data_IF_978562704118
#
_entry.id   IF_978562704118
#
_cell.length_a   1.000
_cell.length_b   1.000
_cell.length_c   1.000
_cell.angle_alpha   90.00
_cell.angle_beta   90.00
_cell.angle_gamma   90.00
#
_symmetry.space_group_name_H-M   'P 1'
#
loop_
_entity.id
_entity.type
_entity.pdbx_description
1 polymer ?
#
# COMPACT_ATOMS: atom_id res chain seq x y z
N UNK A 1 -4.55 14.22 -8.41
CA UNK A 1 -5.54 13.79 -9.14
C UNK A 1 -5.15 13.13 -10.44
N UNK A 2 -4.72 11.96 -10.24
CA UNK A 2 -3.92 11.55 -11.78
C UNK A 2 -5.39 11.79 -12.87
N UNK A 3 -5.36 12.57 -13.75
CA UNK A 3 -5.93 12.60 -15.37
C UNK A 3 -5.85 11.49 -15.84
N UNK A 4 -6.86 11.17 -16.23
CA UNK A 4 -7.60 10.21 -17.10
C UNK A 4 -6.82 10.41 -18.52
N UNK A 5 -5.49 10.12 -19.00
CA UNK A 5 -5.03 10.44 -19.92
C UNK A 5 -5.22 8.99 -20.86
N UNK A 6 -5.61 9.53 -21.82
CA UNK A 6 -5.86 9.03 -23.04
C UNK A 6 -5.63 7.55 -23.09
N UNK A 7 -6.53 6.14 -23.37
CA UNK A 7 -5.79 4.86 -23.55
C UNK A 7 -4.69 4.53 -24.47
N UNK A 8 -3.63 4.11 -24.08
CA UNK A 8 -2.41 3.93 -24.34
C UNK A 8 -2.83 3.56 -25.28
N UNK A 9 -1.88 3.20 -27.07
CA UNK A 9 -1.89 2.62 -27.75
C UNK A 9 -1.58 1.19 -27.82
N UNK A 10 -0.19 1.45 -27.72
CA UNK A 10 0.81 0.25 -27.32
C UNK A 10 1.59 0.36 -26.10
N UNK A 11 1.37 -1.15 -25.44
CA UNK A 11 1.89 -1.41 -24.10
C UNK A 11 2.88 -2.88 -24.20
N UNK A 12 3.88 -2.96 -23.36
CA UNK A 12 5.02 -3.73 -22.95
C UNK A 12 4.89 -3.67 -21.45
N UNK A 13 5.11 -5.30 -21.37
CA UNK A 13 5.39 -5.29 -19.97
C UNK A 13 6.88 -6.38 -19.62
N UNK A 14 6.97 -6.10 -18.85
CA UNK A 14 8.58 -6.61 -18.16
C UNK A 14 8.48 -7.14 -16.82
N UNK A 15 9.12 -8.18 -16.79
CA UNK A 15 9.57 -8.79 -15.39
C UNK A 15 11.53 -8.51 -15.73
N UNK A 16 11.82 -7.69 -14.19
CA UNK A 16 13.04 -7.95 -14.06
C UNK A 16 13.24 -8.73 -12.96
N UNK A 17 14.23 -9.78 -12.62
CA UNK A 17 14.97 -9.95 -11.38
C UNK A 17 16.11 -9.44 -11.83
N UNK A 18 16.18 -8.76 -10.37
CA UNK A 18 17.48 -8.29 -9.98
C UNK A 18 18.07 -9.41 -9.19
N UNK A 19 19.27 -9.72 -9.39
CA UNK A 19 20.37 -10.83 -8.15
C UNK A 19 21.12 -10.00 -7.49
N UNK A 20 21.30 -8.47 -7.33
CA UNK A 20 22.39 -7.67 -6.60
C UNK A 20 21.31 -6.39 -6.28
N UNK A 21 21.61 -5.53 -5.54
CA UNK A 21 21.00 -4.57 -4.99
C UNK A 21 21.56 -3.55 -6.22
N UNK A 22 20.71 -2.99 -7.17
CA UNK A 22 20.98 -2.07 -8.56
C UNK A 22 19.57 -1.59 -8.75
N UNK A 23 18.69 -1.78 -7.91
CA UNK A 23 17.03 -1.22 -8.22
C UNK A 23 17.38 0.22 -8.26
N UNK A 24 18.32 0.80 -7.00
CA UNK A 24 18.25 2.52 -7.13
C UNK A 24 18.73 2.91 -8.28
N UNK A 25 20.26 2.34 -8.75
CA UNK A 25 21.15 2.64 -10.23
C UNK A 25 19.62 2.36 -11.33
N UNK A 26 19.10 1.08 -11.32
CA UNK A 26 18.13 1.22 -12.71
C UNK A 26 17.29 1.95 -12.49
N UNK A 27 16.76 2.48 -11.67
CA UNK A 27 15.44 4.09 -11.53
C UNK A 27 16.51 4.74 -11.69
N UNK A 28 17.60 5.53 -11.34
CA UNK A 28 18.36 6.97 -12.01
C UNK A 28 18.28 6.54 -14.07
N UNK A 29 19.09 5.28 -14.02
CA UNK A 29 19.64 5.17 -15.13
C UNK A 29 18.48 4.70 -16.58
N UNK A 30 17.70 4.18 -16.14
CA UNK A 30 16.58 3.94 -16.85
C UNK A 30 15.32 4.81 -16.71
N UNK A 31 14.70 4.57 -15.57
CA UNK A 31 13.26 4.79 -15.50
C UNK A 31 13.39 6.52 -15.09
N UNK A 32 14.07 6.76 -14.51
CA UNK A 32 13.85 8.60 -14.45
C UNK A 32 14.96 9.43 -14.79
N UNK A 33 15.66 9.02 -15.68
CA UNK A 33 16.64 8.92 -16.77
C UNK A 33 16.69 10.39 -17.61
N UNK A 34 15.13 10.70 -17.62
CA UNK A 34 14.76 11.83 -18.31
C UNK A 34 14.59 13.16 -17.83
N UNK A 35 14.59 13.06 -16.63
CA UNK A 35 14.11 14.09 -15.87
C UNK A 35 12.93 14.20 -15.35
N UNK A 36 12.84 14.82 -14.43
CA UNK A 36 11.31 14.89 -13.51
C UNK A 36 10.04 15.78 -15.01
N UNK A 37 10.77 16.81 -15.94
CA UNK A 37 9.85 17.38 -17.04
C UNK A 37 9.03 16.54 -17.77
N UNK A 38 9.87 15.07 -17.82
CA UNK A 38 8.75 14.36 -18.85
C UNK A 38 8.40 12.79 -18.29
N UNK A 39 7.48 13.44 -17.87
CA UNK A 39 6.88 12.58 -16.99
C UNK A 39 5.44 11.56 -17.96
N UNK A 40 5.73 11.94 -18.97
CA UNK A 40 5.09 10.55 -20.36
C UNK A 40 6.40 9.86 -21.06
N UNK A 41 7.60 9.80 -20.07
CA UNK A 41 8.03 8.77 -20.40
C UNK A 41 8.86 7.84 -19.25
N UNK A 42 7.92 7.75 -18.31
CA UNK A 42 7.74 7.17 -16.91
C UNK A 42 7.23 5.65 -17.60
N UNK A 43 7.10 4.43 -16.82
CA UNK A 43 6.36 3.25 -16.80
C UNK A 43 4.79 4.00 -16.64
N UNK A 44 4.26 3.35 -16.67
CA UNK A 44 2.64 2.80 -16.48
C UNK A 44 2.23 1.91 -15.62
N UNK A 45 2.84 1.13 -15.08
CA UNK A 45 3.00 0.71 -14.18
C UNK A 45 4.47 -0.17 -13.44
N UNK A 46 4.51 -0.13 -11.94
CA UNK A 46 5.88 -0.62 -11.78
C UNK A 46 5.56 -1.01 -10.25
N UNK A 47 5.64 -2.27 -10.26
CA UNK A 47 5.59 -2.69 -8.85
C UNK A 47 6.53 -3.89 -8.55
N UNK A 48 6.93 -3.68 -7.36
CA UNK A 48 8.03 -4.75 -6.65
C UNK A 48 7.84 -5.89 -6.09
N UNK A 49 8.32 -6.56 -5.58
CA UNK A 49 8.13 -7.73 -4.36
C UNK A 49 9.86 -7.91 -4.57
N UNK A 50 10.09 -8.57 -2.99
CA UNK A 50 11.43 -9.33 -2.70
C UNK A 50 11.08 -10.81 -2.78
N UNK A 51 12.93 -11.26 -2.63
CA UNK A 51 12.59 -12.86 -2.95
C UNK A 51 12.00 -13.69 -1.95
N UNK A 52 11.48 -13.12 -1.12
CA UNK A 52 11.25 -13.75 0.09
C UNK A 52 9.83 -14.25 -0.02
N UNK A 53 9.24 -13.05 -0.51
CA UNK A 53 7.10 -12.66 -0.79
C UNK A 53 7.05 -13.76 -2.10
N UNK A 54 8.18 -13.64 -3.20
CA UNK A 54 7.80 -14.48 -4.50
C UNK A 54 8.23 -16.16 -4.04
N UNK A 55 8.77 -16.32 -3.27
CA UNK A 55 9.15 -17.80 -2.66
C UNK A 55 7.72 -18.22 -2.15
N UNK A 56 6.81 -17.55 -1.10
CA UNK A 56 5.83 -18.14 -0.90
C UNK A 56 4.71 -18.00 -1.44
N UNK A 57 4.74 -17.09 -2.53
CA UNK A 57 3.75 -17.59 -3.35
C UNK A 57 4.26 -18.68 -4.64
N UNK A 58 5.07 -18.90 -4.97
CA UNK A 58 5.23 -19.66 -6.41
C UNK A 58 5.71 -21.05 -5.83
N UNK A 59 6.88 -21.33 -4.77
CA UNK A 59 7.13 -22.33 -4.27
C UNK A 59 6.15 -22.61 -3.04
N UNK A 60 5.90 -22.15 -2.38
CA UNK A 60 4.92 -22.92 -1.04
C UNK A 60 3.14 -22.50 -1.60
N UNK A 61 3.02 -21.85 -2.73
CA UNK A 61 1.18 -21.77 -3.05
C UNK A 61 0.86 -21.25 -2.57
N UNK A 62 1.28 -20.05 -1.03
CA UNK A 62 0.18 -19.18 -0.49
C UNK A 62 -0.34 -18.18 -1.28
N UNK A 63 -1.64 -18.07 -1.10
CA UNK A 63 -2.75 -16.93 -1.29
C UNK A 63 -2.70 -16.84 -3.10
N UNK A 64 -1.91 -18.52 -3.66
CA UNK A 64 -1.82 -18.56 -5.19
C UNK A 64 -3.54 -18.38 -5.83
N UNK A 65 -4.14 -19.36 -4.92
CA UNK A 65 -5.40 -19.48 -6.03
C UNK A 65 -6.32 -18.42 -5.88
N UNK A 66 -6.16 -18.16 -4.72
CA UNK A 66 -6.95 -16.62 -4.65
C UNK A 66 -6.28 -15.63 -5.67
N UNK A 67 -5.06 -15.19 -5.75
CA UNK A 67 -4.33 -14.41 -6.83
C UNK A 67 -4.66 -14.90 -8.34
N UNK A 68 -4.38 -15.91 -8.40
CA UNK A 68 -5.36 -16.73 -10.08
C UNK A 68 -6.81 -16.06 -10.43
N UNK A 69 -7.75 -16.12 -9.10
CA UNK A 69 -9.34 -15.67 -8.89
C UNK A 69 -9.34 -14.30 -9.41
N UNK A 70 -8.47 -13.54 -8.89
CA UNK A 70 -8.63 -12.23 -8.67
C UNK A 70 -7.74 -11.89 -10.07
N UNK A 71 -6.94 -12.36 -10.63
CA UNK A 71 -6.02 -12.39 -12.08
C UNK A 71 -7.26 -12.48 -13.20
N UNK A 72 -8.17 -13.41 -13.16
CA UNK A 72 -8.83 -14.22 -14.14
C UNK A 72 -10.02 -12.99 -14.17
N UNK A 73 -10.17 -12.37 -13.28
CA UNK A 73 -11.35 -10.66 -13.22
C UNK A 73 -11.31 -10.28 -14.95
N UNK A 74 -11.71 -11.02 -15.71
CA UNK A 74 -12.81 -10.29 -16.74
C UNK A 74 -14.35 -10.04 -16.32
N UNK A 75 -14.62 -8.92 -16.85
CA UNK A 75 -15.83 -8.40 -16.84
C UNK A 75 -17.06 -9.15 -16.83
N UNK A 76 -17.39 -10.45 -16.98
CA UNK A 76 -18.34 -11.33 -16.90
C UNK A 76 -18.09 -11.96 -15.51
N UNK A 77 -16.63 -12.40 -15.00
CA UNK A 77 -16.16 -13.35 -13.78
C UNK A 77 -16.59 -12.27 -12.35
N UNK A 78 -16.57 -11.56 -12.14
CA UNK A 78 -16.75 -10.41 -11.06
C UNK A 78 -17.25 -10.48 -10.39
N UNK A 79 -19.00 -10.99 -10.03
CA UNK A 79 -19.70 -11.26 -9.49
C UNK A 79 -19.67 -12.93 -8.83
N UNK A 80 -19.04 -13.58 -9.81
CA UNK A 80 -18.75 -15.01 -9.67
C UNK A 80 -17.34 -14.84 -8.43
N UNK A 81 -16.36 -14.32 -8.52
CA UNK A 81 -15.04 -14.05 -7.90
C UNK A 81 -15.36 -13.50 -6.14
N UNK A 82 -16.09 -12.47 -6.26
CA UNK A 82 -16.51 -12.16 -4.94
C UNK A 82 -17.48 -13.34 -4.12
N UNK A 83 -18.52 -14.32 -4.65
CA UNK A 83 -18.63 -15.49 -4.18
C UNK A 83 -17.90 -16.55 -4.09
N UNK A 84 -16.82 -16.52 -4.68
CA UNK A 84 -15.63 -17.46 -4.33
C UNK A 84 -14.78 -17.19 -3.40
N UNK A 85 -14.64 -15.79 -3.48
CA UNK A 85 -14.16 -14.63 -2.12
C UNK A 85 -14.71 -14.71 -0.95
N UNK A 86 -16.02 -14.78 -0.97
CA UNK A 86 -16.76 -15.18 0.30
C UNK A 86 -17.01 -16.53 0.70
N UNK A 87 -16.86 -17.81 -0.29
CA UNK A 87 -16.24 -18.81 0.14
C UNK A 87 -15.73 -19.14 0.61
N UNK A 88 -14.28 -18.76 0.12
CA UNK A 88 -12.84 -19.13 0.58
C UNK A 88 -13.22 -18.51 2.47
N UNK A 89 -13.78 -17.48 2.46
CA UNK A 89 -13.15 -16.65 3.87
C UNK A 89 -14.25 -17.69 4.81
N UNK A 90 -15.56 -18.28 4.34
CA UNK A 90 -16.46 -19.00 5.52
C UNK A 90 -15.86 -20.32 5.41
N UNK A 91 -14.76 -20.64 4.33
CA UNK A 91 -13.97 -22.17 4.70
C UNK A 91 -12.91 -22.48 5.48
N UNK A 92 -11.98 -20.60 5.34
CA UNK A 92 -11.08 -20.49 6.46
C UNK A 92 -11.59 -20.45 8.09
N UNK A 93 -13.30 -19.40 7.87
CA UNK A 93 -13.37 -19.54 9.46
C UNK A 93 -14.05 -20.74 10.23
N UNK A 94 -14.69 -22.06 9.10
CA UNK A 94 -14.86 -23.25 9.51
C UNK A 94 -13.63 -24.32 9.68
N UNK A 95 -13.20 -24.40 8.60
CA UNK A 95 -11.63 -24.91 8.83
C UNK A 95 -10.66 -24.36 8.18
N UNK A 96 -9.68 -23.53 9.05
CA UNK A 96 -8.90 -22.82 8.48
C UNK A 96 -7.35 -24.03 7.91
N UNK A 97 -7.43 -24.97 8.60
CA UNK A 97 -5.67 -25.76 8.66
C UNK A 97 -6.24 -26.41 7.16
N UNK A 98 -7.54 -27.04 7.08
CA UNK A 98 -7.45 -27.88 6.25
C UNK A 98 -7.51 -27.28 4.59
N UNK A 99 -8.22 -26.19 4.60
CA UNK A 99 -8.37 -25.14 3.51
C UNK A 99 -7.04 -24.82 3.08
N UNK A 100 -6.06 -24.44 4.08
CA UNK A 100 -5.11 -23.46 3.84
C UNK A 100 -4.51 -24.87 3.25
N UNK A 101 -4.28 -25.89 3.38
CA UNK A 101 -3.30 -27.20 3.02
C UNK A 101 -3.78 -27.53 2.07
N UNK A 102 -5.18 -27.26 1.67
CA UNK A 102 -5.60 -27.50 0.16
C UNK A 102 -5.50 -26.34 -0.54
N UNK A 103 -5.51 -25.10 -0.63
CA UNK A 103 -5.08 -24.01 -1.18
C UNK A 103 -3.23 -23.81 -1.42
N UNK A 104 -2.60 -24.62 -0.77
CA UNK A 104 -0.88 -24.86 -0.76
C UNK A 104 -0.76 -25.91 -1.22
N UNK A 105 -1.63 -26.83 -1.45
CA UNK A 105 -1.15 -28.25 -2.51
C UNK A 105 -1.90 -27.34 -3.71
N UNK A 106 -2.67 -27.55 -4.40
CA UNK A 106 -2.70 -26.81 -5.14
C UNK A 106 -2.29 -25.85 -5.81
N UNK A 107 -1.76 -24.39 -5.12
CA UNK A 107 -1.04 -23.58 -5.77
C UNK A 107 0.39 -24.10 -6.01
N UNK A 108 1.01 -25.33 -5.12
CA UNK A 108 1.83 -25.47 -5.77
C UNK A 108 2.45 -26.10 -7.29
N UNK A 109 1.36 -26.93 -7.33
CA UNK A 109 0.92 -27.57 -8.58
C UNK A 109 0.57 -26.48 -9.72
N UNK A 110 -0.04 -25.72 -9.54
CA UNK A 110 -0.54 -24.45 -10.49
C UNK A 110 0.18 -23.44 -10.55
N UNK A 111 1.28 -22.92 -9.76
CA UNK A 111 2.66 -22.26 -9.63
C UNK A 111 3.59 -22.88 -11.13
N UNK A 112 3.33 -24.55 -11.24
CA UNK A 112 4.81 -24.89 -11.52
C UNK A 112 3.79 -24.65 -13.20
N UNK A 113 2.82 -24.56 -13.81
CA UNK A 113 1.92 -24.28 -14.97
C UNK A 113 2.17 -22.93 -15.21
N UNK A 114 1.68 -22.16 -14.52
CA UNK A 114 1.29 -20.56 -14.89
C UNK A 114 2.86 -19.42 -14.32
N UNK A 115 3.31 -20.04 -13.83
CA UNK A 115 4.37 -19.17 -13.87
C UNK A 115 6.03 -19.39 -14.24
N UNK A 116 6.68 -19.06 -15.16
CA UNK A 116 7.82 -19.12 -16.29
C UNK A 116 8.79 -20.05 -15.16
N UNK A 117 9.54 -20.62 -15.65
CA UNK A 117 10.48 -21.87 -14.82
C UNK A 117 11.84 -20.92 -14.39
N UNK A 118 11.84 -19.61 -15.33
CA UNK A 118 13.11 -18.47 -15.17
C UNK A 118 12.54 -18.13 -13.79
N UNK A 119 11.49 -17.94 -13.02
CA UNK A 119 11.10 -16.75 -12.09
C UNK A 119 11.15 -18.14 -11.01
N UNK A 120 11.03 -19.25 -11.14
CA UNK A 120 10.87 -20.08 -10.26
C UNK A 120 11.86 -20.59 -9.61
N UNK A 121 13.10 -20.75 -10.61
CA UNK A 121 14.51 -21.64 -10.38
C UNK A 121 15.63 -20.64 -10.39
N UNK A 122 15.42 -18.93 -10.72
CA UNK A 122 16.69 -18.20 -10.35
C UNK A 122 16.75 -17.49 -9.37
N UNK A 123 17.77 -17.72 -8.38
CA UNK A 123 18.20 -16.63 -7.13
C UNK A 123 18.09 -15.62 -7.73
N UNK A 124 17.39 -14.12 -7.01
CA UNK A 124 17.38 -13.34 -7.20
C UNK A 124 16.92 -12.55 -6.30
N UNK A 125 17.17 -11.32 -5.43
CA UNK A 125 17.06 -10.17 -4.37
C UNK A 125 15.43 -9.79 -4.41
N UNK A 126 15.08 -9.36 -5.98
CA UNK A 126 13.79 -8.40 -6.19
C UNK A 126 13.08 -9.01 -7.28
N UNK A 127 11.98 -8.91 -7.43
CA UNK A 127 11.14 -9.14 -9.18
C UNK A 127 10.75 -7.36 -8.96
N UNK A 128 10.89 -6.86 -10.08
CA UNK A 128 9.98 -5.84 -10.69
C UNK A 128 9.51 -6.05 -11.90
N UNK A 129 8.54 -5.48 -11.60
CA UNK A 129 7.02 -5.60 -12.70
C UNK A 129 6.66 -4.13 -13.36
N UNK A 130 7.35 -3.98 -14.78
CA UNK A 130 7.06 -2.58 -15.52
C UNK A 130 5.95 -3.06 -16.42
N UNK A 131 5.30 -1.75 -16.70
CA UNK A 131 4.39 -1.53 -17.99
C UNK A 131 4.84 -0.54 -18.68
N UNK A 132 5.39 -0.19 -19.76
CA UNK A 132 5.77 0.69 -20.63
C UNK A 132 4.82 0.94 -21.79
N UNK A 133 4.64 2.07 -22.19
CA UNK A 133 3.33 2.46 -23.44
C UNK A 133 3.90 3.55 -23.98
N UNK A 134 3.47 3.13 -25.42
CA UNK A 134 3.57 4.51 -26.11
C UNK A 134 1.75 5.13 -26.30
N UNK A 135 2.44 6.36 -26.26
CA UNK A 135 0.90 7.46 -26.19
C UNK A 135 0.78 8.55 -27.44
N UNK A 136 -0.17 9.19 -27.75
CA UNK A 136 0.10 10.32 -28.72
C UNK A 136 0.74 11.20 -28.82
N UNK A 137 1.31 11.04 -27.68
CA UNK A 137 2.37 12.69 -27.07
C UNK A 137 3.82 12.28 -26.80
N UNK A 138 4.19 10.81 -26.82
CA UNK A 138 5.48 10.19 -26.75
C UNK A 138 5.03 8.78 -27.69
N UNK A 139 5.35 9.10 -29.42
CA UNK A 139 5.86 7.82 -30.18
C UNK A 139 7.40 7.49 -29.80
N UNK A 140 6.92 6.33 -30.23
CA UNK A 140 8.74 5.64 -29.33
C UNK A 140 9.39 5.69 -28.18
N UNK A 141 8.46 5.67 -27.23
CA UNK A 141 9.06 5.97 -25.99
C UNK A 141 9.10 4.08 -25.25
N UNK A 142 8.55 3.08 -25.79
CA UNK A 142 9.07 1.81 -25.93
C UNK A 142 10.47 1.24 -26.08
N UNK A 143 10.69 2.02 -27.42
CA UNK A 143 12.26 2.00 -27.60
C UNK A 143 13.28 2.55 -27.16
N UNK A 144 12.72 3.78 -26.96
CA UNK A 144 13.40 4.44 -26.00
C UNK A 144 14.18 3.33 -24.66
N UNK A 145 13.02 3.31 -24.21
CA UNK A 145 13.03 2.83 -22.69
C UNK A 145 14.23 1.30 -22.97
N UNK A 146 14.07 0.38 -23.80
CA UNK A 146 14.33 -0.94 -24.29
C UNK A 146 15.69 -0.35 -24.68
N UNK A 147 16.39 0.80 -25.28
CA UNK A 147 17.91 1.15 -25.48
C UNK A 147 18.34 1.46 -23.97
N UNK A 148 18.13 1.93 -23.01
CA UNK A 148 17.88 2.45 -21.94
C UNK A 148 18.76 0.84 -20.91
N UNK A 149 17.49 0.14 -21.77
CA UNK A 149 17.98 -1.10 -20.65
C UNK A 149 18.32 -2.10 -21.04
N UNK A 150 18.91 -2.04 -22.39
CA UNK A 150 19.94 -2.89 -22.97
C UNK A 150 21.26 -2.62 -22.25
N UNK A 151 21.27 -0.74 -22.44
CA UNK A 151 22.42 -0.56 -22.31
C UNK A 151 23.01 -0.35 -20.56
N UNK A 152 22.41 -0.35 -19.42
CA UNK A 152 22.05 -0.69 -18.40
C UNK A 152 22.42 -2.50 -18.16
N UNK A 153 22.01 -3.42 -18.93
CA UNK A 153 21.94 -4.62 -18.82
C UNK A 153 23.88 -4.59 -19.15
N UNK A 154 24.24 -4.16 -19.91
CA UNK A 154 25.41 -3.91 -20.98
C UNK A 154 25.89 -4.43 -19.80
N UNK A 155 26.08 -2.70 -18.80
CA UNK A 155 27.26 -2.31 -17.72
C UNK A 155 26.94 -3.27 -16.37
N UNK A 156 25.87 -4.12 -16.58
CA UNK A 156 25.53 -4.92 -15.34
C UNK A 156 25.35 -6.69 -16.38
N UNK A 157 26.42 -7.45 -16.59
CA UNK A 157 25.45 -8.28 -17.60
C UNK A 157 25.18 -9.82 -16.94
N UNK A 158 25.33 -9.62 -15.41
CA UNK A 158 24.42 -10.31 -14.88
C UNK A 158 24.15 -10.35 -13.12
N UNK A 159 23.63 -9.38 -12.92
CA UNK A 159 22.85 -8.03 -12.22
C UNK A 159 21.48 -8.30 -12.54
N UNK A 160 21.05 -8.89 -13.70
CA UNK A 160 19.81 -8.33 -14.80
C UNK A 160 19.26 -9.96 -15.03
N UNK A 161 17.99 -10.19 -15.03
CA UNK A 161 17.41 -10.89 -16.06
C UNK A 161 15.84 -10.28 -16.33
N UNK A 162 15.90 -10.19 -17.77
CA UNK A 162 14.76 -9.63 -18.41
C UNK A 162 14.17 -10.23 -18.67
N UNK A 163 12.60 -10.80 -18.71
CA UNK A 163 11.58 -11.78 -19.20
C UNK A 163 10.32 -10.65 -19.49
N UNK A 164 10.48 -10.49 -20.98
CA UNK A 164 9.43 -9.88 -21.93
C UNK A 164 8.19 -10.60 -22.07
N UNK A 165 6.99 -10.02 -21.81
CA UNK A 165 5.54 -10.73 -21.85
C UNK A 165 4.95 -10.38 -23.00
N UNK A 166 4.69 -11.03 -24.00
CA UNK A 166 3.78 -11.06 -25.34
C UNK A 166 2.30 -10.87 -24.61
N UNK A 167 1.74 -9.78 -24.96
CA UNK A 167 -0.06 -9.33 -24.47
C UNK A 167 -0.84 -10.31 -24.93
N UNK A 168 -1.31 -10.67 -23.78
CA UNK A 168 -2.59 -11.70 -23.15
C UNK A 168 -1.96 -12.94 -22.88
N UNK A 169 -0.83 -12.87 -22.70
CA UNK A 169 0.30 -13.91 -21.64
C UNK A 169 -0.28 -14.25 -20.38
N UNK A 170 -0.68 -16.12 -19.99
CA UNK A 170 -1.37 -16.05 -18.82
C UNK A 170 -0.53 -15.20 -17.42
N UNK A 171 0.84 -15.14 -17.47
CA UNK A 171 1.54 -14.87 -15.90
C UNK A 171 1.12 -13.27 -16.41
N UNK A 172 1.11 -12.54 -17.32
CA UNK A 172 1.27 -11.27 -17.30
C UNK A 172 -0.23 -10.47 -15.92
N UNK A 173 -1.24 -10.68 -15.92
CA UNK A 173 -1.96 -10.41 -15.17
C UNK A 173 -1.74 -11.13 -13.65
N UNK A 174 -1.30 -12.08 -13.39
CA UNK A 174 -1.02 -12.57 -11.79
C UNK A 174 0.04 -11.76 -11.35
N UNK A 175 1.24 -11.27 -12.53
CA UNK A 175 2.71 -10.70 -12.21
C UNK A 175 2.02 -8.99 -12.14
N UNK A 176 0.81 -8.57 -12.89
CA UNK A 176 0.33 -7.49 -12.04
C UNK A 176 -0.76 -7.17 -11.26
N UNK A 177 -0.89 -8.31 -10.61
CA UNK A 177 -1.93 -8.40 -9.61
C UNK A 177 -0.49 -8.35 -8.54
N UNK A 178 0.69 -8.22 -8.64
CA UNK A 178 1.50 -8.55 -7.51
C UNK A 178 1.12 -8.00 -6.00
N UNK A 179 0.88 -7.03 -5.83
CA UNK A 179 0.22 -6.28 -4.33
C UNK A 179 -1.05 -7.34 -3.46
N UNK A 180 -1.81 -7.81 -4.54
CA UNK A 180 -2.74 -8.67 -4.11
C UNK A 180 -2.26 -9.70 -3.95
N UNK A 181 -1.72 -10.26 -4.53
CA UNK A 181 -0.86 -12.07 -4.20
C UNK A 181 0.05 -12.02 -2.91
N UNK A 182 0.83 -10.87 -3.26
CA UNK A 182 1.72 -10.63 -1.76
C UNK A 182 0.84 -10.68 -0.66
N UNK A 183 0.14 -9.75 -0.10
CA UNK A 183 -0.88 -9.12 0.61
C UNK A 183 -1.55 -10.88 1.06
N UNK A 184 -2.29 -11.35 0.33
CA UNK A 184 -3.24 -12.84 -0.21
C UNK A 184 -1.94 -13.58 0.80
N UNK A 185 -0.31 -14.12 0.10
CA UNK A 185 0.26 -14.65 0.61
C UNK A 185 0.36 -14.58 2.06
N UNK A 186 0.78 -13.33 2.56
CA UNK A 186 1.55 -13.03 3.57
C UNK A 186 0.17 -13.10 4.73
N UNK A 187 -1.25 -12.66 4.19
CA UNK A 187 -2.16 -13.55 5.51
C UNK A 187 -2.53 -14.81 5.58
N UNK A 188 -2.34 -15.48 4.41
CA UNK A 188 -2.70 -17.11 4.63
C UNK A 188 -1.18 -17.48 5.32
N UNK A 189 -0.28 -16.94 4.98
CA UNK A 189 1.36 -17.42 5.82
C UNK A 189 0.75 -17.37 7.71
N UNK A 190 0.47 -16.02 7.36
CA UNK A 190 0.03 -15.90 9.04
C UNK A 190 -0.42 -16.71 9.59
N UNK A 191 -1.85 -17.22 8.98
CA UNK A 191 -2.80 -18.19 9.46
C UNK A 191 -2.14 -19.96 9.19
N UNK A 192 -1.43 -19.97 8.85
CA UNK A 192 -0.76 -21.49 8.83
C UNK A 192 0.04 -21.46 9.86
N UNK A 193 1.31 -20.31 9.75
CA UNK A 193 2.64 -20.55 10.60
C UNK A 193 2.03 -20.12 12.41
N UNK A 194 0.29 -19.86 12.58
CA UNK A 194 -0.46 -19.48 13.52
C UNK A 194 0.49 -18.35 14.23
N UNK A 195 0.91 -16.92 13.20
CA UNK A 195 1.80 -15.69 13.43
C UNK A 195 0.73 -14.43 13.66
N UNK A 196 0.96 -13.49 14.34
CA UNK A 196 0.44 -12.09 14.53
C UNK A 196 1.22 -11.09 12.88
N UNK A 197 0.07 -11.14 12.20
CA UNK A 197 0.99 -10.50 11.33
C UNK A 197 0.89 -8.82 11.44
N UNK A 198 2.30 -8.28 11.48
CA UNK A 198 2.54 -6.29 11.38
C UNK A 198 2.65 -6.28 9.57
N UNK A 199 1.60 -5.87 9.62
CA UNK A 199 1.19 -4.94 8.25
C UNK A 199 2.55 -3.68 8.51
N UNK A 200 2.66 -2.89 7.28
CA UNK A 200 3.36 -1.95 7.39
C UNK A 200 3.64 -1.53 6.14
N UNK A 201 2.77 0.18 5.70
CA UNK A 201 3.03 1.05 4.75
C UNK A 201 3.96 2.05 5.01
N UNK A 202 4.64 2.44 3.75
CA UNK A 202 5.56 2.83 4.30
C UNK A 202 5.90 3.66 2.82
N UNK A 203 6.15 5.35 2.27
CA UNK A 203 6.68 5.60 1.62
C UNK A 203 8.65 5.94 2.07
N UNK A 204 8.86 4.89 0.94
CA UNK A 204 10.87 5.02 1.01
C UNK A 204 11.16 5.16 -0.01
N UNK A 205 12.66 5.15 -0.58
CA UNK A 205 13.04 5.31 -1.84
C UNK A 205 13.10 3.88 -1.76
N UNK A 206 12.93 2.66 -2.61
CA UNK A 206 13.18 1.60 -2.85
C UNK A 206 14.84 1.08 -3.53
N UNK A 207 15.40 0.28 -3.00
CA UNK A 207 16.67 0.04 -2.86
C UNK A 207 17.55 -0.27 -1.63
N UNK A 208 18.97 0.64 -2.02
CA UNK A 208 19.51 0.03 -0.50
C UNK A 208 19.09 0.94 0.99
N UNK A 209 17.72 1.76 0.71
CA UNK A 209 17.02 2.52 1.89
C UNK A 209 15.92 1.49 2.46
N UNK A 210 15.74 1.33 1.86
CA UNK A 210 14.62 -0.54 2.05
C UNK A 210 15.23 -1.05 2.47
N UNK A 211 16.50 -2.07 1.93
CA UNK A 211 17.25 -3.10 2.51
C UNK A 211 17.74 -2.34 3.79
N UNK A 212 18.47 -1.23 4.13
CA UNK A 212 18.48 -0.90 5.28
C UNK A 212 17.55 -0.70 6.50
N UNK A 213 16.60 -0.63 6.35
CA UNK A 213 15.28 -0.34 7.28
C UNK A 213 14.99 -1.39 7.54
N UNK A 214 15.00 -2.65 6.48
CA UNK A 214 14.51 -3.99 7.02
C UNK A 214 15.40 -4.42 7.70
N UNK A 215 16.58 -4.26 7.51
CA UNK A 215 17.63 -5.25 8.35
C UNK A 215 17.76 -4.54 10.10
N UNK A 216 17.67 -3.21 9.99
CA UNK A 216 17.10 -2.42 11.27
C UNK A 216 15.91 -3.12 12.16
N UNK A 217 14.71 -3.08 11.75
CA UNK A 217 13.69 -3.79 11.72
C UNK A 217 14.07 -5.01 12.27
N UNK A 218 14.35 -5.71 11.64
CA UNK A 218 14.81 -6.94 12.10
C UNK A 218 15.72 -7.67 12.93
N UNK A 219 16.66 -6.58 13.49
CA UNK A 219 17.73 -6.63 14.40
C UNK A 219 16.68 -5.97 15.90
N UNK A 220 16.00 -5.46 15.58
CA UNK A 220 15.09 -4.60 16.74
C UNK A 220 13.85 -5.59 17.28
N UNK A 221 13.39 -6.14 16.33
CA UNK A 221 12.24 -6.94 16.56
C UNK A 221 13.00 -8.45 17.02
N UNK A 222 14.05 -8.79 16.87
CA UNK A 222 14.51 -10.09 17.37
C UNK A 222 14.98 -9.65 18.80
N UNK A 223 15.45 -8.30 19.26
CA UNK A 223 15.56 -7.87 20.39
C UNK A 223 14.22 -8.18 21.35
N UNK A 224 12.76 -7.11 20.47
CA UNK A 224 12.00 -7.44 21.32
C UNK A 224 10.85 -8.48 21.82
N UNK A 225 11.33 -9.76 20.38
CA UNK A 225 10.53 -10.61 20.82
C UNK A 225 11.03 -12.15 21.17
N UNK A 226 12.61 -12.06 21.41
CA UNK A 226 13.50 -13.02 21.37
C UNK A 226 13.46 -14.44 21.61
N UNK A 227 12.06 -14.74 21.87
CA UNK A 227 11.44 -16.09 22.19
C UNK A 227 10.68 -16.17 20.58
N UNK A 228 10.38 -15.88 20.27
CA UNK A 228 9.14 -16.33 18.94
C UNK A 228 10.23 -16.12 17.63
N UNK A 229 9.83 -16.65 17.07
CA UNK A 229 10.03 -16.71 15.43
C UNK A 229 9.77 -16.00 14.35
N UNK A 230 10.18 -15.04 13.66
CA UNK A 230 10.37 -13.84 12.85
C UNK A 230 10.61 -14.41 11.68
N UNK A 231 9.24 -13.90 11.18
CA UNK A 231 9.49 -15.04 9.25
C UNK A 231 9.02 -13.15 8.64
N UNK A 232 9.71 -12.63 7.75
CA UNK A 232 10.42 -11.26 6.81
C UNK A 232 11.43 -10.84 6.43
N UNK A 233 11.49 -10.08 6.01
CA UNK A 233 10.39 -9.18 5.50
C UNK A 233 10.02 -9.46 4.68
N UNK A 234 8.79 -9.41 4.66
CA UNK A 234 7.83 -9.71 3.07
C UNK A 234 7.35 -8.57 2.31
N UNK A 235 8.63 -7.87 1.23
CA UNK A 235 8.18 -6.32 0.39
C UNK A 235 7.98 -6.28 -0.82
N UNK A 236 6.78 -5.61 -0.61
CA UNK A 236 6.11 -5.57 -1.87
C UNK A 236 5.23 -3.91 -2.05
N UNK A 237 5.36 -3.38 -2.95
CA UNK A 237 4.69 -2.36 -3.51
C UNK A 237 4.89 -1.50 -4.51
N UNK A 238 4.70 0.13 -4.80
CA UNK A 238 4.74 0.70 -6.20
C UNK A 238 6.06 1.62 -5.81
N UNK A 239 6.63 1.19 -7.04
CA UNK A 239 8.19 1.92 -6.46
C UNK A 239 8.52 3.50 -7.42
N UNK A 240 6.84 3.44 -8.11
CA UNK A 240 7.02 4.73 -9.32
C UNK A 240 6.50 5.59 -7.90
N UNK A 241 6.03 5.11 -7.08
CA UNK A 241 5.34 6.22 -6.35
C UNK A 241 6.20 5.98 -4.98
N UNK A 242 6.93 5.30 -4.73
CA UNK A 242 7.65 5.14 -3.64
C UNK A 242 7.19 4.61 -2.08
N UNK A 243 6.01 3.83 -2.83
CA UNK A 243 5.34 3.41 -1.45
C UNK A 243 5.53 2.03 -1.54
N UNK A 244 5.97 1.07 -0.68
CA UNK A 244 6.08 -0.56 0.22
C UNK A 244 5.11 -0.95 1.21
N UNK A 245 5.12 -2.15 1.57
CA UNK A 245 4.41 -2.96 1.95
C UNK A 245 5.59 -3.20 2.61
N UNK A 246 5.99 -3.44 3.92
CA UNK A 246 6.87 -4.11 4.65
C UNK A 246 6.21 -5.29 5.78
N UNK A 247 5.09 -5.94 5.20
CA UNK A 247 5.37 -6.93 6.20
C UNK A 247 5.78 -8.04 7.37
N UNK A 248 5.66 -8.26 8.18
CA UNK A 248 6.85 -9.16 9.20
C UNK A 248 5.30 -9.72 10.12
N UNK A 249 5.59 -11.13 10.13
CA UNK A 249 5.08 -12.24 10.96
C UNK A 249 5.83 -12.64 12.16
N UNK A 250 4.84 -12.72 13.33
CA UNK A 250 6.20 -12.97 14.45
C UNK A 250 4.90 -14.13 14.87
N UNK A 251 5.69 -15.50 14.99
CA UNK A 251 4.74 -16.61 15.40
C UNK A 251 4.49 -16.65 17.18
N UNK A 252 3.16 -17.47 17.41
CA UNK A 252 3.21 -16.82 18.43
C UNK A 252 2.40 -15.82 19.17
N UNK A 253 1.67 -15.76 20.34
CA UNK A 253 0.52 -14.48 20.81
C UNK A 253 1.57 -13.61 21.62
N UNK A 254 1.59 -12.25 21.60
CA UNK A 254 1.81 -11.31 21.60
C UNK A 254 0.79 -10.41 22.78
N UNK A 255 1.77 -9.49 23.82
CA UNK A 255 0.75 -8.64 24.39
C UNK A 255 0.76 -7.22 23.91
N UNK A 256 -0.35 -6.73 23.74
CA UNK A 256 -0.88 -5.34 23.23
C UNK A 256 0.19 -4.75 23.99
N UNK A 257 1.32 -4.67 24.65
CA UNK A 257 2.07 -3.65 24.77
C UNK A 257 3.04 -4.11 23.86
N UNK A 258 3.68 -5.48 23.53
CA UNK A 258 4.64 -5.31 22.52
C UNK A 258 4.07 -5.13 20.90
N UNK A 259 2.82 -5.37 20.87
CA UNK A 259 1.84 -5.05 19.87
C UNK A 259 2.19 -3.51 19.39
N UNK A 260 1.95 -2.95 20.35
CA UNK A 260 2.56 -1.23 20.09
C UNK A 260 4.01 -0.52 20.26
N UNK A 261 4.88 -1.45 21.38
CA UNK A 261 6.27 -1.42 20.71
C UNK A 261 6.21 -1.76 19.27
N UNK A 262 6.40 -3.00 18.60
CA UNK A 262 6.42 -3.08 17.52
C UNK A 262 6.35 -1.61 16.40
N UNK A 263 4.96 -1.12 16.33
CA UNK A 263 4.53 -0.31 15.39
C UNK A 263 5.07 0.80 15.69
N UNK A 264 5.64 1.32 17.21
CA UNK A 264 6.42 2.87 17.34
C UNK A 264 7.77 2.35 16.80
N UNK A 265 8.20 0.84 16.90
CA UNK A 265 9.91 1.13 16.34
C UNK A 265 9.87 1.30 14.80
N UNK A 266 8.75 1.03 13.90
CA UNK A 266 8.65 0.69 12.67
C UNK A 266 8.50 1.95 11.90
N UNK A 267 7.55 3.01 13.00
CA UNK A 267 7.67 4.05 12.88
C UNK A 267 8.42 4.92 12.77
N UNK A 268 9.35 4.40 14.21
CA UNK A 268 10.74 5.60 14.77
C UNK A 268 11.97 5.23 13.22
N UNK A 269 11.77 3.92 13.19
CA UNK A 269 12.58 3.36 12.05
C UNK A 269 12.87 4.01 10.46
N UNK A 270 11.48 4.06 9.92
CA UNK A 270 10.82 4.52 8.63
C UNK A 270 11.49 6.24 8.60
N UNK A 271 11.00 6.85 9.70
CA UNK A 271 11.23 8.06 10.07
C UNK A 271 12.85 8.43 9.88
N UNK A 272 13.56 7.33 10.79
CA UNK A 272 15.17 7.53 10.96
C UNK A 272 15.70 7.92 9.30
N UNK A 273 15.21 6.79 8.46
CA UNK A 273 15.90 6.97 7.16
C UNK A 273 15.27 7.70 6.03
N UNK A 274 14.55 9.11 6.73
CA UNK A 274 13.70 9.89 6.22
C UNK A 274 12.42 9.35 5.45
N UNK A 275 12.14 8.24 5.37
CA UNK A 275 10.85 8.00 5.25
C UNK A 275 9.65 8.48 5.84
N UNK A 276 8.30 7.73 5.07
CA UNK A 276 6.93 8.21 5.36
C UNK A 276 6.29 7.29 6.23
N UNK A 277 6.04 6.64 7.26
CA UNK A 277 4.85 5.90 7.68
C UNK A 277 3.39 6.52 7.18
N UNK A 278 2.44 5.28 6.65
CA UNK A 278 0.81 5.27 6.81
C UNK A 278 1.07 6.00 5.04
N UNK A 279 1.58 5.67 4.27
CA UNK A 279 2.01 5.72 2.64
C UNK A 279 0.49 5.79 2.06
N UNK A 280 0.03 5.20 2.15
CA UNK A 280 -1.71 4.95 1.39
C UNK A 280 -2.44 3.88 1.87
N UNK A 281 -2.25 3.17 3.17
CA UNK A 281 -3.17 3.21 4.30
C UNK A 281 -3.41 4.43 5.03
N UNK A 282 -4.42 4.50 5.76
CA UNK A 282 -4.82 5.25 6.62
C UNK A 282 -4.10 5.01 8.03
N UNK A 283 -4.29 5.74 9.03
CA UNK A 283 -3.22 5.72 10.43
C UNK A 283 -4.31 4.58 11.14
N UNK A 284 -5.46 4.19 10.51
CA UNK A 284 -6.59 3.02 10.63
C UNK A 284 -6.59 3.08 12.68
N UNK A 285 -6.36 2.31 13.03
CA UNK A 285 -6.41 1.65 14.73
C UNK A 285 -5.39 2.71 15.44
N UNK A 286 -4.09 3.51 14.88
CA UNK A 286 -3.43 4.01 15.38
C UNK A 286 -3.48 5.35 15.55
N UNK A 287 -4.68 5.98 15.29
CA UNK A 287 -5.18 7.65 14.73
C UNK A 287 -5.05 8.44 15.97
N UNK A 288 -5.29 7.37 16.84
CA UNK A 288 -5.17 8.41 18.36
C UNK A 288 -3.57 8.61 18.75
N UNK A 289 -2.59 7.92 18.37
CA UNK A 289 -1.47 7.84 18.67
C UNK A 289 -0.83 8.98 17.67
N UNK A 290 -0.54 8.52 16.60
CA UNK A 290 0.14 8.87 15.06
C UNK A 290 0.03 10.11 14.89
N UNK A 291 -1.19 10.57 14.22
CA UNK A 291 -1.74 11.99 13.70
C UNK A 291 -1.40 12.79 14.94
N UNK A 292 -0.09 14.17 13.53
CA UNK A 292 0.15 15.04 14.12
C UNK A 292 -0.54 15.86 14.16
N UNK A 293 -0.15 17.37 14.44
CA UNK A 293 -0.97 18.38 14.61
C UNK A 293 -1.92 18.92 13.78
N UNK A 294 -1.26 19.09 12.21
CA UNK A 294 -1.68 19.39 11.31
C UNK A 294 -2.77 18.46 10.38
N UNK A 295 -2.70 16.80 10.90
CA UNK A 295 -3.74 15.99 10.87
C UNK A 295 -4.52 16.02 12.09
N UNK A 296 -4.86 16.31 13.10
CA UNK A 296 -5.23 16.63 14.34
C UNK A 296 -5.96 18.11 13.63
N UNK A 297 -5.63 19.43 13.25
CA UNK A 297 -6.26 19.67 13.03
C UNK A 297 -7.43 19.77 11.01
N UNK A 298 -6.80 18.89 10.71
CA UNK A 298 -7.49 18.65 9.74
C UNK A 298 -9.08 17.48 9.86
N UNK A 299 -8.63 16.80 10.81
CA UNK A 299 -9.50 15.91 11.57
C UNK A 299 -10.70 16.36 12.11
N UNK A 300 -10.37 17.47 12.89
CA UNK A 300 -11.40 18.57 13.57
C UNK A 300 -12.27 19.17 12.57
N UNK A 301 -11.50 19.97 11.39
CA UNK A 301 -12.34 20.45 10.47
C UNK A 301 -13.19 19.94 9.71
N UNK A 302 -13.01 18.67 9.11
CA UNK A 302 -13.60 17.20 8.71
C UNK A 302 -14.79 17.27 9.14
N UNK A 303 -15.27 16.63 10.65
CA UNK A 303 -16.03 16.68 11.90
C UNK A 303 -16.40 17.83 11.88
N UNK A 304 -16.20 18.96 11.70
CA UNK A 304 -17.07 20.45 11.53
C UNK A 304 -17.55 20.67 10.44
N UNK A 305 -17.06 20.01 9.34
CA UNK A 305 -17.90 20.58 7.99
C UNK A 305 -19.42 19.54 7.66
N UNK A 306 -18.48 18.07 8.10
CA UNK A 306 -19.11 16.73 7.15
C UNK A 306 -19.66 15.89 8.56
N UNK A 307 -19.69 15.77 9.70
CA UNK A 307 -19.81 14.75 10.77
C UNK A 307 -20.06 15.49 11.96
N UNK A 308 -20.67 16.42 11.57
CA UNK A 308 -21.18 17.04 13.32
C UNK A 308 -21.96 16.20 14.17
N UNK A 309 -22.81 15.34 13.63
CA UNK A 309 -23.26 14.02 14.36
C UNK A 309 -22.04 12.66 15.06
N UNK A 310 -21.34 12.90 14.82
CA UNK A 310 -20.47 12.14 14.89
C UNK A 310 -20.91 10.59 14.35
N UNK A 311 -21.14 10.56 13.51
CA UNK A 311 -21.77 9.28 12.29
C UNK A 311 -20.87 8.28 12.03
N UNK A 312 -19.53 9.16 11.04
CA UNK A 312 -18.73 8.65 10.42
C UNK A 312 -17.62 7.83 11.45
N UNK A 313 -17.38 6.39 11.60
CA UNK A 313 -17.17 5.69 12.34
C UNK A 313 -16.41 5.72 13.79
N UNK A 314 -17.55 5.43 14.16
CA UNK A 314 -18.32 6.03 15.71
C UNK A 314 -17.26 5.05 16.94
N UNK A 315 -16.40 5.62 17.79
CA UNK A 315 -15.76 4.32 18.81
C UNK A 315 -14.64 4.05 18.33
N UNK A 316 -14.35 3.94 16.82
CA UNK A 316 -12.54 3.64 15.77
C UNK A 316 -11.77 4.81 16.80
N UNK A 317 -10.36 4.42 16.40
CA UNK A 317 -9.51 5.24 16.91
C UNK A 317 -9.17 6.68 16.41
N UNK A 318 -9.73 6.87 15.36
CA UNK A 318 -10.09 8.26 14.96
C UNK A 318 -11.16 9.59 15.62
N UNK A 319 -12.35 8.45 16.21
CA UNK A 319 -13.19 8.88 17.47
C UNK A 319 -12.23 9.55 18.70
N UNK A 320 -11.12 8.75 19.02
CA UNK A 320 -10.33 9.01 20.30
C UNK A 320 -9.55 9.98 19.77
N UNK A 321 -9.00 10.03 18.70
CA UNK A 321 -7.93 10.95 18.39
C UNK A 321 -8.81 12.39 18.51
N UNK A 322 -9.92 12.27 17.80
CA UNK A 322 -10.63 13.68 17.52
C UNK A 322 -11.24 14.12 18.70
N UNK A 323 -11.78 12.89 20.18
CA UNK A 323 -12.30 13.30 21.25
C UNK A 323 -11.04 14.03 22.56
N UNK A 324 -9.40 13.62 21.93
CA UNK A 324 -8.34 14.32 22.19
C UNK A 324 -7.85 15.72 21.57
N UNK A 325 -8.13 16.16 20.58
CA UNK A 325 -7.87 16.96 19.66
C UNK A 325 -8.99 18.10 20.09
N UNK A 326 -10.27 17.73 20.28
CA UNK A 326 -11.29 18.96 20.70
C UNK A 326 -11.39 19.55 21.67
N UNK A 327 -10.82 19.05 22.44
CA UNK A 327 -10.67 19.99 23.66
C UNK A 327 -9.10 20.82 23.67
N UNK A 328 -7.93 20.74 22.79
CA UNK A 328 -7.03 21.86 22.57
C UNK A 328 -7.28 22.61 21.75
N UNK A 329 -7.55 23.82 22.47
CA UNK A 329 -8.10 25.17 21.67
C UNK A 329 -7.08 25.67 20.24
N UNK A 330 -5.81 25.35 20.77
CA UNK A 330 -5.07 25.79 19.35
C UNK A 330 -5.72 25.08 18.14
N UNK A 331 -5.62 23.84 18.37
CA UNK A 331 -6.19 22.93 17.20
C UNK A 331 -7.02 23.46 17.09
N UNK A 332 -8.24 23.43 17.67
CA UNK A 332 -9.59 23.84 17.47
C UNK A 332 -10.01 25.57 16.40
N UNK A 333 -8.87 25.59 16.97
CA UNK A 333 -8.57 27.25 16.36
C UNK A 333 -8.29 27.03 14.99
N UNK A 334 -7.36 26.81 15.21
CA UNK A 334 -6.70 26.36 13.56
C UNK A 334 -7.86 25.66 12.68
N UNK A 335 -8.73 24.56 13.43
CA UNK A 335 -9.51 23.47 12.48
C UNK A 335 -10.31 24.43 11.51
N UNK A 336 -10.88 25.20 12.72
CA UNK A 336 -11.97 26.52 12.17
C UNK A 336 -11.39 27.26 11.00
N UNK A 337 -10.33 27.39 10.92
CA UNK A 337 -9.77 28.37 9.71
C UNK A 337 -9.40 27.35 8.89
N UNK A 338 -8.93 26.68 9.04
CA UNK A 338 -9.00 25.61 7.56
C UNK A 338 -10.40 25.20 7.21
N UNK A 339 -11.68 25.11 8.02
CA UNK A 339 -12.64 24.47 7.60
C UNK A 339 -13.07 25.73 6.80
N UNK A 340 -13.02 27.12 7.16
CA UNK A 340 -13.56 28.29 6.63
C UNK A 340 -13.07 28.53 5.34
N UNK A 341 -11.62 28.54 4.88
CA UNK A 341 -10.53 28.03 3.87
C UNK A 341 -10.90 27.39 2.89
N UNK A 342 -11.19 25.90 3.37
CA UNK A 342 -11.82 24.76 2.49
C UNK A 342 -13.40 25.30 1.99
N UNK A 343 -14.20 25.80 3.15
CA UNK A 343 -15.49 26.43 1.75
C UNK A 343 -15.35 27.42 1.35
N UNK A 344 -14.18 28.40 1.17
CA UNK A 344 -14.15 29.43 0.35
C UNK A 344 -13.52 29.05 -1.24
N UNK A 345 -12.82 27.82 -1.12
CA UNK A 345 -12.37 27.73 -2.08
C UNK A 345 -13.13 27.04 -2.81
N UNK A 346 -14.16 25.63 -2.13
CA UNK A 346 -14.94 24.70 -3.10
C UNK A 346 -16.01 26.15 -3.65
N UNK A 347 -16.54 26.88 -2.84
CA UNK A 347 -17.23 27.96 -3.36
C UNK A 347 -16.99 28.62 -4.27
N UNK A 348 -15.48 28.82 -4.74
CA UNK A 348 -15.16 28.96 -6.00
C UNK A 348 -15.04 28.59 -7.01
N UNK A 349 -15.30 26.94 -6.68
CA UNK A 349 -14.84 26.05 -7.52
C UNK A 349 -16.11 25.90 -7.85
N UNK A 350 -17.34 25.98 -7.48
CA UNK A 350 -19.38 25.77 -7.92
C UNK A 350 -18.98 24.45 -7.49
N UNK A 351 -18.29 23.60 -6.77
CA UNK A 351 -18.52 21.88 -5.76
C UNK A 351 -19.38 21.78 -5.13
N UNK A 352 -19.78 22.26 -3.87
CA UNK A 352 -20.36 22.46 -3.15
C UNK A 352 -21.37 21.96 -3.28
N UNK A 353 -22.25 20.94 -2.65
CA UNK A 353 -23.95 20.03 -3.17
C UNK A 353 -24.46 20.55 -1.98
N UNK A 354 -24.02 20.88 -0.98
CA UNK A 354 -25.21 21.54 0.49
C UNK A 354 -25.17 22.56 1.00
N UNK A 355 -23.83 23.80 0.62
CA UNK A 355 -23.96 25.48 0.96
C UNK A 355 -24.46 26.67 0.17
N UNK A 356 -26.11 26.29 -0.01
CA UNK A 356 -26.61 26.64 -1.44
C UNK A 356 -26.85 28.40 -1.03
N UNK A 357 -25.72 29.13 0.40
CA UNK A 357 -25.78 30.34 0.44
C UNK A 357 -24.70 30.67 0.88
N UNK A 358 -24.14 31.67 -0.47
CA UNK A 358 -22.96 32.53 0.53
C UNK A 358 -22.99 32.78 1.47
N UNK A 359 -22.55 31.95 3.08
CA UNK A 359 -22.60 32.52 4.26
C UNK A 359 -21.38 33.56 4.36
N UNK A 360 -21.49 34.65 4.66
CA UNK A 360 -20.70 35.79 5.16
C UNK A 360 -19.77 35.45 6.16
N UNK A 361 -18.37 35.73 6.64
CA UNK A 361 -17.94 35.06 7.15
C UNK A 361 -18.02 35.08 8.47
N UNK A 362 -18.65 35.98 9.36
CA UNK A 362 -19.08 36.00 10.58
C UNK A 362 -20.47 34.44 10.65
N UNK A 363 -21.19 34.52 9.72
CA UNK A 363 -22.53 33.22 9.36
C UNK A 363 -21.41 32.45 9.74
N UNK A 364 -20.64 32.38 8.93
CA UNK A 364 -19.86 30.88 8.87
C UNK A 364 -19.25 30.43 10.59
N UNK A 365 -18.68 31.57 11.18
CA UNK A 365 -17.98 31.29 12.35
C UNK A 365 -18.73 31.05 13.51
N UNK A 366 -20.29 31.77 13.47
CA UNK A 366 -21.42 31.28 14.15
C UNK A 366 -22.06 29.76 14.10
N UNK A 367 -21.95 29.02 12.53
CA UNK A 367 -21.88 27.56 12.46
C UNK A 367 -21.05 27.17 12.93
N UNK A 368 -19.71 27.32 12.98
CA UNK A 368 -18.59 26.87 12.93
C UNK A 368 -18.95 26.75 14.74
N UNK A 369 -19.24 27.68 15.66
CA UNK A 369 -19.06 27.72 16.72
C UNK A 369 -20.44 26.79 17.46
N UNK A 370 -21.05 26.79 16.59
CA UNK A 370 -22.45 25.98 16.90
C UNK A 370 -22.44 24.35 16.61
N UNK A 371 -21.52 23.98 15.84
CA UNK A 371 -21.09 22.43 15.24
C UNK A 371 -20.26 22.33 16.50
N UNK A 372 -19.60 23.29 17.32
CA UNK A 372 -18.27 23.01 18.21
C UNK A 372 -19.20 22.75 19.40
N UNK A 373 -19.93 23.53 19.94
CA UNK A 373 -21.20 22.66 20.56
C UNK A 373 -21.77 21.64 20.82
N UNK A 374 -22.29 21.51 19.74
CA UNK A 374 -23.24 20.53 19.41
C UNK A 374 -21.89 19.12 19.15
N UNK A 375 -20.99 19.18 19.03
CA UNK A 375 -20.03 18.10 19.28
C UNK A 375 -19.50 18.14 20.67
N UNK A 376 -19.59 18.56 21.10
CA UNK A 376 -18.77 18.72 22.85
C UNK A 376 -19.89 18.32 23.80
N UNK A 377 -21.01 18.82 22.99
CA UNK A 377 -22.09 18.70 23.78
C UNK A 377 -22.24 16.93 24.09
N UNK A 378 -22.26 16.39 22.71
CA UNK A 378 -22.56 15.11 22.77
C UNK A 378 -21.49 13.88 23.51
N UNK A 379 -20.13 14.31 23.26
CA UNK A 379 -19.39 13.58 23.81
C UNK A 379 -18.96 13.82 25.00
N UNK A 380 -19.46 14.82 26.09
CA UNK A 380 -19.58 14.65 27.90
C UNK A 380 -20.66 13.65 28.09
N UNK A 381 -21.99 13.34 27.40
CA UNK A 381 -22.63 12.42 27.43
C UNK A 381 -22.36 10.86 27.43
N UNK A 382 -20.87 10.58 26.60
CA UNK A 382 -20.15 9.43 26.35
C UNK A 382 -19.25 8.87 27.50
N UNK A 383 -18.94 10.04 28.45
CA UNK A 383 -17.95 9.17 29.72
C UNK A 383 -18.21 9.46 30.84
N UNK A 384 -20.25 9.63 31.21
CA UNK A 384 -20.36 9.30 32.43
C UNK A 384 -21.40 7.91 31.80
#
# INVERSE_FOLDING_TARGET
MYLIRKKPQKLRTYALLFKENLKEHFYKEVIFSEGPEKTDALPTLCESMNSNIVQEIVTNGFGFLSAILLALKNRWLTGHIQKLLSLRNQLIQLIPSVYIKFELFLGKYLSKLLIPSVIRKSKYKELLVLQVSERESNPGNIANFEKKLSQFIEHHPNALQLIQYQPHSFSEKIILNTRMSAALATLTLTIYKRGVLFPFDDAIMPGEMTESYASQLAQKLSELCPKHELLGPYLYGHDLKQINHNDWIITGELSEETLKKIHHVQCELVQAVGGHPHAEHGVGDYADTDLNYDELVKLVAHRLLNDVSGLANPGGAYQKAFKKAIEDKGIVGDAIQFAIKAIEREQTRFTLFNWNEALSLPKMMEVFHKNLEELRSRFQHEVN
#
